data_IF_602481975026
#
_entry.id   IF_602481975026
#
_cell.length_a   1.000
_cell.length_b   1.000
_cell.length_c   1.000
_cell.angle_alpha   90.00
_cell.angle_beta   90.00
_cell.angle_gamma   90.00
#
_symmetry.space_group_name_H-M   'P 1'
#
loop_
_entity.id
_entity.type
_entity.pdbx_description
1 polymer ?
#
# COMPACT_ATOMS: atom_id res chain seq x y z
N UNK A 1 14.91 17.02 42.71
CA UNK A 1 15.17 15.49 41.78
C UNK A 1 13.53 14.87 41.54
N UNK A 2 12.40 15.29 42.49
CA UNK A 2 11.34 14.77 42.50
C UNK A 2 9.95 15.31 41.25
N UNK A 3 11.24 16.77 41.02
CA UNK A 3 10.25 17.25 39.84
C UNK A 3 9.98 16.63 38.79
N UNK A 4 11.22 16.52 38.42
CA UNK A 4 12.12 15.73 36.69
C UNK A 4 11.18 14.50 37.35
N UNK A 5 11.16 13.75 38.07
CA UNK A 5 10.59 12.13 38.31
C UNK A 5 9.20 12.33 37.73
N UNK A 6 7.97 13.61 38.50
CA UNK A 6 6.77 13.74 38.24
C UNK A 6 6.30 14.53 36.22
N UNK A 7 7.22 15.23 36.20
CA UNK A 7 7.12 15.38 34.94
C UNK A 7 7.46 14.35 33.66
N UNK A 8 8.18 13.34 33.90
CA UNK A 8 8.13 12.21 33.23
C UNK A 8 7.06 11.43 32.99
N UNK A 9 6.81 10.96 34.57
CA UNK A 9 5.49 10.26 34.66
C UNK A 9 4.12 11.04 33.62
N UNK A 10 4.11 12.33 33.91
CA UNK A 10 2.98 12.97 33.48
C UNK A 10 3.06 12.63 31.57
N UNK A 11 4.62 12.94 31.56
CA UNK A 11 4.47 12.76 29.94
C UNK A 11 4.42 11.58 29.05
N UNK A 12 4.80 10.72 29.84
CA UNK A 12 4.60 9.07 29.17
C UNK A 12 2.85 8.51 29.65
N UNK A 13 2.26 9.10 30.97
CA UNK A 13 0.83 9.50 30.93
C UNK A 13 0.16 9.71 29.88
N UNK A 14 0.86 11.16 29.38
CA UNK A 14 0.13 11.48 28.46
C UNK A 14 0.55 11.21 26.50
N UNK A 15 1.58 10.33 26.81
CA UNK A 15 2.04 9.18 25.18
C UNK A 15 0.80 7.87 25.48
N UNK A 16 0.90 7.43 26.63
CA UNK A 16 -0.81 6.23 26.83
C UNK A 16 -1.40 6.73 26.17
N UNK A 17 -1.99 7.85 26.64
CA UNK A 17 -3.37 7.93 26.12
C UNK A 17 -3.80 8.41 24.47
N UNK A 18 -2.83 9.17 24.13
CA UNK A 18 -2.42 9.20 22.96
C UNK A 18 -2.56 8.30 21.91
N UNK A 19 -1.48 7.23 22.64
CA UNK A 19 -1.58 5.96 21.77
C UNK A 19 -2.84 4.55 21.92
N UNK A 20 -3.61 5.15 22.85
CA UNK A 20 -4.47 4.02 23.12
C UNK A 20 -5.72 4.86 22.32
N UNK A 21 -5.90 6.32 22.27
CA UNK A 21 -6.84 6.94 21.24
C UNK A 21 -6.95 6.90 19.93
N UNK A 22 -5.79 6.88 19.59
CA UNK A 22 -5.04 6.35 18.18
C UNK A 22 -5.91 4.76 17.55
N UNK A 23 -5.54 3.82 18.74
CA UNK A 23 -5.99 2.35 18.67
C UNK A 23 -7.34 2.34 18.81
N UNK A 24 -8.12 3.13 19.37
CA UNK A 24 -9.29 3.11 19.79
C UNK A 24 -9.98 3.99 18.07
N UNK A 25 -9.79 5.03 17.21
CA UNK A 25 -9.84 5.41 16.59
C UNK A 25 -10.08 4.38 15.17
N UNK A 26 -8.91 3.66 15.35
CA UNK A 26 -8.72 2.90 13.77
C UNK A 26 -9.61 1.84 13.90
N UNK A 27 -9.94 1.17 15.49
CA UNK A 27 -10.63 0.37 15.31
C UNK A 27 -11.89 0.54 15.71
N UNK A 28 -12.46 1.71 15.88
CA UNK A 28 -13.63 2.09 15.76
C UNK A 28 -14.45 2.55 13.72
N UNK A 29 -12.85 2.90 13.44
CA UNK A 29 -13.30 2.84 11.53
C UNK A 29 -12.86 1.43 11.02
N UNK A 30 -12.64 0.75 11.55
CA UNK A 30 -12.54 -0.57 10.86
C UNK A 30 -13.95 -1.25 11.27
N UNK A 31 -14.96 -1.23 12.52
CA UNK A 31 -15.41 -1.89 13.28
C UNK A 31 -16.96 -1.25 11.98
N UNK A 32 -16.50 0.48 11.85
CA UNK A 32 -17.60 0.81 11.27
C UNK A 32 -17.75 0.34 9.76
N UNK A 33 -16.56 0.26 9.23
CA UNK A 33 -16.70 -0.15 7.81
C UNK A 33 -17.14 -1.90 7.70
N UNK A 34 -16.98 -2.48 8.98
CA UNK A 34 -17.30 -3.49 8.82
C UNK A 34 -18.98 -3.85 8.53
N UNK A 35 -19.43 -3.06 9.65
CA UNK A 35 -20.84 -2.37 9.67
C UNK A 35 -21.96 -1.87 8.35
N UNK A 36 -21.23 -1.11 7.93
CA UNK A 36 -21.36 -0.84 6.93
C UNK A 36 -21.33 -1.41 5.31
N UNK A 37 -20.27 -2.39 5.43
CA UNK A 37 -20.61 -3.46 4.32
C UNK A 37 -21.56 -4.19 4.74
N UNK A 38 -21.19 -4.96 5.67
CA UNK A 38 -22.96 -6.14 6.56
C UNK A 38 -24.30 -5.53 5.94
N UNK A 39 -24.39 -4.08 6.59
CA UNK A 39 -25.58 -3.75 5.85
C UNK A 39 -25.88 -3.25 4.29
N UNK A 40 -24.82 -3.02 3.74
CA UNK A 40 -24.66 -2.91 1.89
C UNK A 40 -24.90 -4.58 1.22
N UNK A 41 -24.46 -5.27 1.69
CA UNK A 41 -24.43 -6.44 1.65
C UNK A 41 -26.02 -6.98 1.45
N UNK A 42 -26.19 -7.02 3.17
CA UNK A 42 -28.21 -7.13 3.08
C UNK A 42 -29.01 -6.36 2.17
N UNK A 43 -28.61 -4.85 1.65
CA UNK A 43 -29.04 -4.28 0.90
C UNK A 43 -29.24 -4.69 -0.32
N UNK A 44 -28.17 -5.57 -0.74
CA UNK A 44 -27.90 -5.92 -2.52
C UNK A 44 -27.25 -5.16 -3.12
N UNK A 45 -26.59 -4.14 -2.27
CA UNK A 45 -25.92 -3.00 -2.75
C UNK A 45 -24.42 -3.24 -3.65
N UNK A 46 -23.85 -4.65 -3.55
CA UNK A 46 -22.97 -4.88 -4.57
C UNK A 46 -23.23 -5.96 -5.33
N UNK A 47 -25.07 -6.17 -6.06
CA UNK A 47 -25.22 -6.51 -6.98
C UNK A 47 -24.51 -6.26 -8.45
N UNK A 48 -24.86 -4.82 -8.63
CA UNK A 48 -24.40 -3.80 -9.80
C UNK A 48 -22.69 -3.52 -9.93
N UNK A 49 -22.09 -3.27 -8.74
CA UNK A 49 -20.72 -3.40 -8.60
C UNK A 49 -19.87 -4.71 -9.21
N UNK A 50 -21.22 -6.05 -8.53
CA UNK A 50 -20.00 -7.76 -9.27
C UNK A 50 -20.42 -7.65 -10.72
N UNK A 51 -21.41 -6.90 -10.99
CA UNK A 51 -21.32 -7.25 -12.42
C UNK A 51 -20.53 -6.26 -13.18
N UNK A 52 -20.81 -5.08 -13.09
CA UNK A 52 -19.13 -4.33 -13.42
C UNK A 52 -18.39 -4.55 -13.40
N UNK A 53 -17.65 -4.67 -11.92
CA UNK A 53 -16.46 -5.87 -11.97
C UNK A 53 -16.35 -6.98 -13.10
N UNK A 54 -17.30 -8.16 -13.11
CA UNK A 54 -16.87 -8.93 -13.77
C UNK A 54 -16.92 -8.71 -15.11
N UNK A 55 -17.71 -8.24 -15.61
CA UNK A 55 -17.88 -7.48 -17.07
C UNK A 55 -16.44 -6.48 -17.44
N UNK A 56 -15.79 -5.92 -16.48
CA UNK A 56 -14.26 -5.61 -17.03
C UNK A 56 -13.43 -6.02 -16.64
N UNK A 57 -13.54 -7.31 -16.28
CA UNK A 57 -12.41 -8.15 -16.28
C UNK A 57 -13.01 -9.25 -17.57
N UNK A 58 -13.77 -9.85 -17.45
CA UNK A 58 -14.54 -10.42 -18.80
C UNK A 58 -13.42 -9.63 -19.82
N UNK A 59 -14.01 -8.78 -20.31
CA UNK A 59 -13.40 -7.43 -21.22
C UNK A 59 -12.07 -7.92 -21.27
N UNK A 60 -11.46 -7.16 -20.31
CA UNK A 60 -9.94 -7.37 -20.03
C UNK A 60 -9.65 -8.72 -20.54
N UNK A 61 -9.57 -9.58 -19.67
CA UNK A 61 -9.55 -11.38 -19.88
C UNK A 61 -9.42 -11.56 -21.73
N UNK A 62 -10.35 -10.83 -22.83
CA UNK A 62 -10.46 -10.95 -23.91
C UNK A 62 -8.74 -10.13 -24.51
N UNK A 63 -7.82 -9.69 -23.37
CA UNK A 63 -6.30 -9.39 -23.95
C UNK A 63 -6.00 -10.16 -23.27
N UNK A 64 -5.90 -11.20 -22.47
CA UNK A 64 -4.99 -12.31 -21.66
C UNK A 64 -3.97 -10.98 -20.92
N UNK A 65 -2.97 -11.95 -20.96
CA UNK A 65 -1.44 -11.28 -19.99
C UNK A 65 -1.47 -10.45 -21.17
N UNK A 66 -1.59 -9.37 -21.78
CA UNK A 66 -1.02 -8.24 -22.34
C UNK A 66 -2.24 -7.55 -21.54
N UNK A 67 -3.27 -7.69 -21.40
CA UNK A 67 -4.64 -6.96 -21.01
C UNK A 67 -4.05 -6.57 -19.54
N UNK A 68 -3.50 -7.26 -18.54
CA UNK A 68 -3.25 -7.54 -17.08
C UNK A 68 -2.45 -6.43 -17.09
N UNK A 69 -1.31 -7.15 -17.89
CA UNK A 69 0.21 -5.83 -17.70
C UNK A 69 0.16 -4.66 -18.20
N UNK A 70 -0.51 -4.50 -19.06
CA UNK A 70 -0.78 -2.60 -19.56
C UNK A 70 -1.79 -2.32 -18.47
N UNK A 71 -3.09 -2.51 -17.71
CA UNK A 71 -3.88 -2.65 -16.18
C UNK A 71 -2.94 -2.15 -15.37
N UNK A 72 -1.98 -3.12 -15.10
CA UNK A 72 -1.27 -2.72 -13.98
C UNK A 72 -0.05 -1.86 -14.46
N UNK A 73 0.88 -1.82 -15.37
CA UNK A 73 1.19 -0.20 -15.59
C UNK A 73 0.81 0.77 -15.40
N UNK A 74 -0.55 0.99 -16.20
CA UNK A 74 -1.13 2.21 -15.42
C UNK A 74 -1.97 2.71 -14.49
N UNK A 75 -2.37 1.88 -13.92
CA UNK A 75 -2.91 1.78 -12.48
C UNK A 75 -1.45 2.21 -11.21
N UNK A 76 -0.06 1.41 -11.97
CA UNK A 76 1.13 1.69 -11.12
C UNK A 76 1.94 3.39 -11.34
N UNK A 77 1.73 3.21 -12.72
CA UNK A 77 1.65 4.71 -13.31
C UNK A 77 1.40 6.32 -12.45
N UNK A 78 0.08 5.76 -12.25
CA UNK A 78 -0.42 7.01 -11.29
C UNK A 78 -0.24 6.87 -9.81
N UNK A 79 0.50 8.65 -9.98
CA UNK A 79 0.84 8.57 -8.53
C UNK A 79 -0.08 8.74 -7.29
N UNK A 80 -1.72 9.29 -7.76
CA UNK A 80 -2.79 9.64 -6.71
C UNK A 80 -3.99 9.04 -6.62
N UNK A 81 -4.08 8.02 -8.06
CA UNK A 81 -5.32 7.39 -7.85
C UNK A 81 -4.68 5.25 -7.92
N UNK A 82 -5.40 5.47 -6.89
CA UNK A 82 -5.07 3.89 -6.70
C UNK A 82 -6.14 2.99 -7.30
N UNK A 83 -5.72 2.36 -8.47
CA UNK A 83 -6.55 1.09 -9.52
C UNK A 83 -6.68 -0.11 -8.89
N UNK A 84 -7.49 -0.50 -8.10
CA UNK A 84 -7.40 -1.91 -7.68
C UNK A 84 -7.10 -3.19 -8.74
N UNK A 85 -6.08 -2.95 -9.55
CA UNK A 85 -5.90 -3.96 -10.68
C UNK A 85 -5.22 -5.37 -10.27
N UNK A 86 -5.41 -5.53 -9.19
CA UNK A 86 -5.22 -7.15 -8.82
C UNK A 86 -6.76 -8.00 -8.47
N UNK A 87 -7.51 -6.98 -9.12
CA UNK A 87 -9.19 -7.92 -9.20
C UNK A 87 -9.02 -8.74 -10.06
N UNK A 88 -8.45 -8.70 -11.30
CA UNK A 88 -8.60 -9.81 -12.53
C UNK A 88 -8.13 -11.01 -11.99
N UNK A 89 -6.81 -10.75 -10.80
CA UNK A 89 -5.99 -11.94 -9.95
C UNK A 89 -6.97 -12.61 -9.55
N UNK A 90 -7.60 -12.21 -8.24
CA UNK A 90 -8.51 -13.09 -8.16
C UNK A 90 -10.02 -13.22 -8.47
N UNK A 91 -10.55 -12.77 -9.54
CA UNK A 91 -11.50 -13.29 -10.74
C UNK A 91 -11.33 -14.40 -11.04
N UNK A 92 -10.00 -14.30 -11.53
CA UNK A 92 -9.75 -15.63 -12.25
C UNK A 92 -9.50 -16.96 -11.56
N UNK A 93 -8.96 -16.33 -10.10
CA UNK A 93 -8.58 -17.81 -9.30
C UNK A 93 -9.77 -17.76 -8.68
N UNK A 94 -11.01 -17.40 -8.20
CA UNK A 94 -12.44 -17.64 -8.06
C UNK A 94 -13.00 -18.20 -9.14
N UNK A 95 -13.14 -17.68 -10.65
CA UNK A 95 -13.54 -18.17 -11.68
C UNK A 95 -13.00 -20.00 -12.02
N UNK A 96 -12.13 -20.36 -11.07
CA UNK A 96 -11.38 -22.20 -11.35
C UNK A 96 -10.50 -21.72 -12.00
N UNK A 97 -10.01 -20.73 -12.63
CA UNK A 97 -8.28 -20.58 -12.99
C UNK A 97 -7.32 -21.49 -12.40
N UNK A 98 -6.88 -22.21 -13.51
CA UNK A 98 -5.27 -23.19 -12.82
C UNK A 98 -4.40 -22.46 -11.96
N UNK A 99 -3.45 -22.93 -10.95
CA UNK A 99 -2.14 -22.13 -10.41
C UNK A 99 -1.13 -21.58 -11.85
N UNK A 100 -1.09 -22.61 -12.49
CA UNK A 100 -0.35 -21.65 -13.78
C UNK A 100 -1.52 -20.63 -14.68
N UNK A 101 -2.24 -20.53 -14.63
CA UNK A 101 -3.06 -19.30 -14.92
C UNK A 101 -3.00 -18.15 -14.04
N UNK A 102 -3.11 -18.47 -13.10
CA UNK A 102 -3.24 -17.20 -11.77
C UNK A 102 -1.82 -17.08 -11.69
N UNK A 103 -1.00 -17.52 -11.29
CA UNK A 103 0.61 -17.58 -11.90
C UNK A 103 1.30 -16.46 -13.17
N UNK A 104 0.65 -17.20 -14.42
CA UNK A 104 0.78 -16.07 -15.19
C UNK A 104 0.28 -14.75 -15.31
N UNK A 105 -0.99 -14.67 -15.01
CA UNK A 105 -1.86 -13.65 -14.64
C UNK A 105 -1.16 -12.57 -13.42
N UNK A 106 -0.15 -12.96 -12.32
CA UNK A 106 0.31 -12.65 -11.31
C UNK A 106 1.45 -12.02 -11.76
N UNK A 107 2.43 -12.83 -13.09
CA UNK A 107 3.75 -12.47 -13.68
C UNK A 107 3.67 -11.24 -14.21
N UNK A 108 2.53 -11.14 -15.38
CA UNK A 108 1.85 -10.58 -16.05
C UNK A 108 1.72 -9.09 -15.24
N UNK A 109 1.31 -8.96 -14.52
CA UNK A 109 0.72 -7.91 -13.24
C UNK A 109 2.09 -6.97 -12.63
N UNK A 110 2.73 -8.13 -12.17
CA UNK A 110 3.93 -7.65 -11.87
C UNK A 110 5.06 -6.69 -12.64
N UNK A 111 5.16 -7.78 -13.71
CA UNK A 111 5.70 -6.78 -14.74
C UNK A 111 5.23 -5.01 -15.14
N UNK A 112 4.13 -5.31 -15.19
CA UNK A 112 3.53 -4.23 -15.75
C UNK A 112 3.34 -2.83 -14.30
N UNK A 113 2.90 -3.25 -13.19
CA UNK A 113 3.24 -2.54 -11.87
C UNK A 113 4.73 -2.34 -11.86
N UNK A 114 5.58 -2.85 -11.90
CA UNK A 114 7.14 -2.48 -11.58
C UNK A 114 7.55 -1.45 -13.29
N UNK A 115 7.15 -1.87 -13.92
CA UNK A 115 7.45 -0.83 -14.76
C UNK A 115 6.97 0.42 -14.46
N UNK A 116 5.28 0.21 -14.22
CA UNK A 116 4.54 1.38 -13.63
C UNK A 116 5.03 2.00 -12.35
N UNK A 117 4.98 1.30 -11.84
CA UNK A 117 5.76 2.25 -10.29
C UNK A 117 7.61 2.76 -10.64
N UNK A 118 8.19 2.23 -11.44
CA UNK A 118 9.29 3.29 -11.92
C UNK A 118 9.52 3.97 -12.85
N UNK A 119 8.11 3.93 -13.49
CA UNK A 119 7.82 5.55 -14.64
C UNK A 119 7.07 6.01 -13.77
N UNK A 120 6.21 6.28 -12.38
CA UNK A 120 6.01 7.61 -11.75
C UNK A 120 7.10 7.52 -10.87
N UNK A 121 8.04 7.23 -10.94
CA UNK A 121 9.40 7.97 -9.93
C UNK A 121 9.76 9.29 -11.11
N UNK A 122 9.86 8.85 -12.25
CA UNK A 122 10.29 9.82 -12.97
C UNK A 122 9.53 10.86 -13.14
N UNK A 123 8.27 10.82 -13.41
CA UNK A 123 7.04 12.05 -13.73
C UNK A 123 6.64 12.63 -12.17
N UNK A 124 7.10 11.63 -11.10
CA UNK A 124 7.10 12.08 -9.36
C UNK A 124 8.39 13.31 -9.37
N UNK A 125 9.76 13.35 -9.92
CA UNK A 125 10.84 13.86 -10.28
C UNK A 125 10.35 14.99 -11.11
N UNK A 126 9.54 14.79 -12.24
CA UNK A 126 9.37 16.06 -13.30
C UNK A 126 8.63 17.04 -12.50
N UNK A 127 7.60 16.61 -11.59
CA UNK A 127 6.69 17.79 -10.74
C UNK A 127 7.16 18.29 -9.69
N UNK A 128 8.42 17.70 -8.69
CA UNK A 128 9.07 18.23 -7.75
C UNK A 128 9.69 19.23 -8.65
N UNK A 129 10.71 18.78 -9.65
CA UNK A 129 11.44 20.20 -10.34
C UNK A 129 10.68 21.39 -10.78
N UNK A 130 9.45 21.08 -11.10
CA UNK A 130 8.82 22.16 -11.14
C UNK A 130 8.08 23.14 -10.10
N UNK A 131 8.82 23.00 -9.11
CA UNK A 131 8.18 23.11 -7.55
C UNK A 131 9.53 23.35 -6.05
N UNK A 132 9.98 24.50 -6.66
CA UNK A 132 11.62 24.27 -5.76
C UNK A 132 11.23 24.79 -4.20
N UNK A 133 9.53 24.91 -3.65
CA UNK A 133 9.86 24.72 -2.39
C UNK A 133 9.54 23.69 -1.11
N UNK A 134 9.77 22.47 -2.20
CA UNK A 134 9.58 21.06 -1.55
C UNK A 134 10.46 20.74 -0.89
N UNK A 135 12.05 21.24 -1.76
CA UNK A 135 12.97 20.16 -1.02
C UNK A 135 13.51 20.65 0.78
N UNK A 136 12.69 22.14 0.90
CA UNK A 136 13.59 22.63 1.62
C UNK A 136 12.87 21.90 3.43
N UNK A 137 12.22 21.27 3.22
CA UNK A 137 11.19 20.78 4.43
C UNK A 137 12.79 19.56 5.14
N UNK A 138 12.29 20.47 6.37
CA UNK A 138 13.32 19.39 7.93
C UNK A 138 13.23 18.00 7.81
N UNK A 139 11.77 17.41 6.88
CA UNK A 139 11.57 15.98 7.05
C UNK A 139 12.79 15.39 5.33
N UNK A 140 12.26 16.18 3.99
CA UNK A 140 13.25 15.98 3.53
C UNK A 140 14.65 16.07 3.61
N UNK A 141 15.33 16.79 4.04
CA UNK A 141 16.76 16.86 4.68
C UNK A 141 16.99 15.63 5.20
N UNK A 142 16.33 15.07 6.58
CA UNK A 142 16.53 13.99 7.23
C UNK A 142 16.66 12.82 6.27
N UNK A 143 14.95 12.57 5.40
CA UNK A 143 15.34 11.39 4.23
C UNK A 143 16.98 11.58 3.39
N UNK A 144 17.59 12.66 2.86
CA UNK A 144 18.23 12.88 2.35
C UNK A 144 19.52 12.16 2.36
N UNK A 145 19.95 12.98 4.01
CA UNK A 145 20.93 12.29 4.76
C UNK A 145 21.00 10.49 4.85
N UNK A 146 19.87 10.08 5.64
CA UNK A 146 20.02 8.74 5.75
C UNK A 146 19.63 7.70 4.80
N UNK A 147 19.74 8.60 3.32
CA UNK A 147 19.40 7.76 2.01
C UNK A 147 21.14 7.59 1.85
N UNK A 148 21.78 8.55 1.53
CA UNK A 148 23.01 8.36 1.36
C UNK A 148 24.51 7.54 2.14
N UNK A 149 23.80 7.92 3.52
CA UNK A 149 24.34 7.15 4.78
C UNK A 149 24.67 5.91 4.60
N UNK A 150 23.28 5.08 4.19
CA UNK A 150 23.04 3.64 4.39
C UNK A 150 22.02 3.21 2.67
N UNK A 151 23.02 2.99 1.97
CA UNK A 151 22.42 2.82 0.76
C UNK A 151 21.91 1.27 0.22
N UNK A 152 22.57 0.26 1.41
CA UNK A 152 21.99 -0.69 1.05
C UNK A 152 20.52 -1.29 2.10
N UNK A 153 20.02 -0.73 3.39
CA UNK A 153 19.53 0.00 4.40
C UNK A 153 18.14 0.26 3.21
N UNK A 154 18.39 1.47 2.20
CA UNK A 154 17.21 2.33 1.21
C UNK A 154 17.07 1.70 0.50
N UNK A 155 17.66 0.56 -0.01
CA UNK A 155 17.26 -0.11 -1.22
C UNK A 155 16.77 -1.30 -0.60
N UNK A 156 17.02 -1.78 0.26
CA UNK A 156 16.13 -2.92 1.29
C UNK A 156 14.37 -2.39 1.23
N UNK A 157 14.43 -0.92 2.22
CA UNK A 157 13.41 -0.35 2.42
C UNK A 157 12.57 -0.11 1.37
N UNK A 158 13.21 0.23 0.26
CA UNK A 158 12.46 0.65 -1.31
C UNK A 158 11.90 -0.68 -1.91
N UNK A 159 13.00 -2.09 -1.60
CA UNK A 159 12.01 -2.99 -1.97
C UNK A 159 10.72 -3.45 -1.11
N UNK A 160 11.28 -3.51 0.29
CA UNK A 160 10.14 -3.77 1.13
C UNK A 160 8.80 -2.95 0.57
N UNK A 161 8.61 -1.94 0.63
CA UNK A 161 7.69 -0.71 0.14
C UNK A 161 7.46 -1.27 -0.61
N UNK A 162 8.06 -1.67 -2.04
CA UNK A 162 7.29 -2.13 -3.22
C UNK A 162 6.31 -3.68 -2.93
N UNK A 163 7.06 -4.58 -2.00
CA UNK A 163 6.33 -5.49 -1.63
C UNK A 163 5.07 -5.81 -1.04
N UNK A 164 5.08 -4.33 -0.10
CA UNK A 164 3.91 -3.90 0.69
C UNK A 164 2.82 -3.11 -0.57
N UNK A 165 1.41 -3.57 0.08
CA UNK A 165 0.41 -2.85 -0.49
C UNK A 165 0.24 -1.50 -0.58
N UNK A 166 1.21 -0.52 0.19
CA UNK A 166 1.31 0.68 0.29
C UNK A 166 0.99 1.64 -0.65
N UNK A 167 0.15 2.87 -0.87
CA UNK A 167 0.48 3.57 -2.02
C UNK A 167 2.17 4.09 -2.44
N UNK A 168 2.19 3.88 -3.90
CA UNK A 168 3.62 3.90 -4.70
C UNK A 168 4.12 5.64 -4.39
N UNK A 169 3.60 6.32 -4.42
CA UNK A 169 3.37 7.76 -4.22
C UNK A 169 3.74 8.29 -2.70
N UNK A 170 4.20 7.37 -1.77
CA UNK A 170 4.34 7.08 -0.43
C UNK A 170 6.10 6.99 -0.22
N UNK A 171 6.21 6.33 -1.24
CA UNK A 171 7.86 5.88 -1.31
C UNK A 171 8.47 7.08 -2.41
N UNK A 172 7.39 6.95 -4.05
CA UNK A 172 8.15 7.30 -4.97
C UNK A 172 8.33 9.08 -4.72
N UNK A 173 7.15 9.87 -4.07
CA UNK A 173 7.24 10.99 -4.20
C UNK A 173 8.83 11.67 -3.27
N UNK A 174 8.60 11.31 -2.02
CA UNK A 174 9.66 11.67 -1.11
C UNK A 174 10.97 11.24 -1.43
N UNK A 175 11.53 10.20 -2.17
CA UNK A 175 12.67 9.81 -3.08
C UNK A 175 13.14 10.92 -3.88
N UNK A 176 12.01 11.07 -5.27
CA UNK A 176 11.70 12.12 -5.49
C UNK A 176 12.31 13.69 -5.59
N UNK A 177 12.06 14.01 -4.24
CA UNK A 177 12.36 15.71 -3.47
C UNK A 177 13.64 15.39 -3.29
N UNK A 178 13.93 14.47 -2.94
CA UNK A 178 15.53 14.08 -2.14
C UNK A 178 16.37 13.74 -3.72
N UNK A 179 15.70 13.93 -4.80
CA UNK A 179 16.74 13.50 -5.90
C UNK A 179 17.39 12.05 -6.01
N UNK A 180 17.14 10.89 -5.32
CA UNK A 180 17.63 9.58 -5.03
C UNK A 180 17.59 9.02 -6.66
N UNK A 181 18.83 8.50 -6.76
CA UNK A 181 18.88 8.37 -8.18
C UNK A 181 18.44 7.19 -8.86
N UNK A 182 17.37 7.69 -10.42
CA UNK A 182 16.35 6.40 -10.90
C UNK A 182 17.31 4.50 -11.03
N UNK A 183 18.30 4.95 -10.86
CA UNK A 183 18.79 3.49 -11.27
C UNK A 183 19.28 2.88 -9.88
N UNK A 184 19.06 2.85 -8.89
CA UNK A 184 18.89 3.02 -7.26
C UNK A 184 17.63 2.12 -6.97
N UNK A 185 16.83 3.09 -7.31
CA UNK A 185 15.02 2.62 -6.93
C UNK A 185 15.12 2.15 -7.64
N UNK A 186 15.24 1.56 -9.56
CA UNK A 186 14.49 1.02 -9.95
C UNK A 186 14.40 -0.80 -9.90
N UNK A 187 15.69 -1.12 -9.52
CA UNK A 187 15.50 -2.67 -9.47
C UNK A 187 15.05 -3.39 -7.86
N UNK A 188 15.02 -2.31 -6.54
CA UNK A 188 14.47 -2.74 -5.65
C UNK A 188 12.88 -2.77 -5.90
N UNK A 189 12.36 -1.76 -6.18
CA UNK A 189 10.99 -1.34 -6.55
C UNK A 189 10.73 -1.79 -7.36
N UNK A 190 10.90 -2.29 -8.48
CA UNK A 190 10.51 -3.15 -9.48
C UNK A 190 10.38 -4.72 -8.81
N UNK A 191 11.63 -5.13 -8.31
CA UNK A 191 11.45 -6.57 -7.62
C UNK A 191 10.49 -6.80 -6.41
N UNK A 192 10.38 -5.29 -5.63
CA UNK A 192 9.11 -5.66 -4.38
C UNK A 192 7.52 -5.91 -5.29
N UNK A 193 7.72 -4.91 -6.20
CA UNK A 193 5.92 -5.08 -7.22
C UNK A 193 6.26 -6.54 -8.19
N UNK A 194 6.98 -6.89 -8.60
CA UNK A 194 7.21 -8.39 -8.97
C UNK A 194 6.60 -9.17 -7.93
N UNK A 195 7.31 -9.43 -6.80
CA UNK A 195 7.10 -10.39 -6.08
C UNK A 195 6.02 -10.18 -5.07
N UNK A 196 5.31 -9.00 -4.75
CA UNK A 196 3.54 -8.79 -4.46
C UNK A 196 2.53 -9.38 -5.20
N UNK A 197 2.57 -8.86 -6.46
CA UNK A 197 2.08 -9.91 -7.29
C UNK A 197 2.01 -11.25 -7.59
N UNK A 198 2.87 -12.10 -7.70
CA UNK A 198 3.24 -13.04 -7.62
C UNK A 198 3.06 -13.66 -5.95
N UNK A 199 3.10 -13.53 -5.05
CA UNK A 199 2.24 -13.32 -3.68
C UNK A 199 0.35 -13.33 -3.74
N UNK A 200 0.10 -11.85 -4.08
CA UNK A 200 -0.76 -12.12 -4.40
C UNK A 200 -1.47 -13.34 -5.33
N UNK A 201 -0.92 -13.48 -6.75
CA UNK A 201 -1.64 -14.69 -7.14
C UNK A 201 -1.69 -15.66 -6.44
N UNK A 202 -0.49 -16.13 -5.74
CA UNK A 202 -0.51 -17.54 -4.84
C UNK A 202 -1.73 -17.40 -3.67
N UNK A 203 -1.98 -16.14 -3.09
CA UNK A 203 -2.89 -15.97 -2.22
C UNK A 203 -4.60 -16.10 -2.41
N UNK A 204 -4.58 -15.32 -3.81
CA UNK A 204 -5.43 -15.57 -3.74
C UNK A 204 -6.18 -16.95 -4.91
N UNK A 205 -4.75 -17.62 -5.10
CA UNK A 205 -5.31 -18.88 -5.87
C UNK A 205 -5.86 -20.14 -4.40
N UNK A 206 -4.99 -20.29 -3.44
CA UNK A 206 -4.97 -20.57 -2.00
C UNK A 206 -6.70 -20.02 -1.54
N UNK A 207 -6.81 -18.86 -1.68
CA UNK A 207 -8.12 -18.28 -0.92
C UNK A 207 -9.39 -19.25 -1.60
N UNK A 208 -9.20 -19.24 -3.45
CA UNK A 208 -10.31 -19.70 -3.68
C UNK A 208 -10.20 -21.08 -4.06
N UNK A 209 -9.37 -21.88 -3.95
CA UNK A 209 -9.61 -23.31 -3.32
C UNK A 209 -10.17 -23.35 -2.16
N UNK A 210 -9.74 -22.81 -1.30
CA UNK A 210 -10.15 -22.90 0.25
C UNK A 210 -11.68 -22.48 0.06
N UNK A 211 -12.19 -21.50 -0.07
CA UNK A 211 -13.80 -20.89 -0.28
C UNK A 211 -14.98 -21.46 -1.28
N UNK A 212 -13.82 -22.29 -2.45
CA UNK A 212 -15.17 -22.86 -3.10
C UNK A 212 -15.44 -24.60 -2.44
N UNK A 213 -15.18 -24.41 -1.43
CA UNK A 213 -15.76 -25.79 -0.67
C UNK A 213 -16.43 -25.26 0.89
N UNK A 214 -16.56 -24.14 0.73
CA UNK A 214 -17.18 -23.09 2.12
C UNK A 214 -18.06 -21.64 1.88
N UNK A 215 -17.93 -21.43 0.91
CA UNK A 215 -18.33 -20.09 0.68
C UNK A 215 -18.88 -19.93 -1.18
N UNK A 216 -20.19 -19.42 -1.12
CA UNK A 216 -20.44 -18.75 -2.72
C UNK A 216 -19.16 -17.94 -3.02
N UNK A 217 -19.37 -18.28 -4.83
CA UNK A 217 -17.98 -17.33 -5.29
C UNK A 217 -18.79 -15.90 -5.48
N UNK A 218 -20.16 -15.39 -5.53
CA UNK A 218 -20.08 -14.11 -5.25
C UNK A 218 -19.99 -13.74 -3.78
N UNK A 219 -20.09 -14.11 -2.65
CA UNK A 219 -19.51 -14.19 -1.02
C UNK A 219 -18.28 -13.87 -1.09
N UNK A 220 -17.55 -14.51 -1.54
CA UNK A 220 -16.29 -14.49 -1.58
C UNK A 220 -15.37 -13.35 -2.61
N UNK A 221 -15.49 -12.41 -3.58
CA UNK A 221 -15.87 -11.76 -3.97
C UNK A 221 -15.94 -10.35 -2.93
N UNK A 222 -17.15 -10.42 -2.48
CA UNK A 222 -17.48 -9.10 -1.46
C UNK A 222 -16.59 -9.54 -0.50
N UNK A 223 -15.93 -10.37 0.14
CA UNK A 223 -15.02 -10.82 1.18
C UNK A 223 -13.95 -10.37 1.02
N UNK A 224 -13.36 -10.69 -0.55
CA UNK A 224 -12.30 -10.27 -0.52
C UNK A 224 -12.24 -8.58 -0.57
N UNK A 225 -13.04 -7.91 -0.83
CA UNK A 225 -13.49 -6.38 -1.02
C UNK A 225 -12.86 -6.22 0.40
N UNK A 226 -13.93 -6.71 1.21
CA UNK A 226 -13.92 -6.01 2.67
C UNK A 226 -12.63 -6.17 3.49
N UNK A 227 -11.55 -7.43 2.78
CA UNK A 227 -10.36 -7.77 3.65
C UNK A 227 -9.69 -6.28 2.91
N UNK A 228 -9.52 -6.19 1.69
CA UNK A 228 -8.85 -5.59 0.89
C UNK A 228 -8.97 -3.95 1.68
N UNK A 229 -9.71 -3.66 2.13
CA UNK A 229 -10.53 -2.22 2.50
C UNK A 229 -9.85 -2.22 4.02
N UNK A 230 -10.29 -3.34 4.54
CA UNK A 230 -9.47 -3.44 6.14
C UNK A 230 -7.70 -3.22 6.16
N UNK A 231 -7.46 -4.39 5.26
CA UNK A 231 -5.96 -4.03 5.37
C UNK A 231 -5.31 -2.86 4.71
N UNK A 232 -5.97 -2.06 3.61
CA UNK A 232 -5.90 -0.12 4.21
C UNK A 232 -6.21 0.68 5.06
N UNK A 233 -6.97 -0.01 5.79
CA UNK A 233 -7.25 0.55 7.29
C UNK A 233 -5.79 0.25 8.34
N UNK A 234 -5.19 -1.04 8.13
CA UNK A 234 -4.28 -1.41 8.89
C UNK A 234 -2.86 -0.70 8.74
N UNK A 235 -2.57 -0.24 7.29
CA UNK A 235 -1.61 -0.08 6.86
C UNK A 235 -1.75 1.52 7.59
N UNK A 236 -2.99 2.39 7.10
CA UNK A 236 -3.20 3.74 7.51
C UNK A 236 -2.52 3.78 8.92
N UNK A 237 -2.89 3.12 10.05
CA UNK A 237 -2.96 2.80 11.19
C UNK A 237 -1.20 2.90 11.60
N UNK A 238 -0.65 1.65 10.82
CA UNK A 238 0.81 1.72 11.15
C UNK A 238 1.89 3.13 10.96
N UNK A 239 1.45 3.56 9.50
CA UNK A 239 2.03 4.61 9.04
C UNK A 239 1.41 6.03 9.85
N UNK A 240 0.50 6.36 10.33
CA UNK A 240 0.02 6.83 11.65
C UNK A 240 0.77 6.83 12.58
N UNK A 241 1.41 5.96 13.07
CA UNK A 241 2.15 5.78 14.33
C UNK A 241 3.57 5.65 14.21
N UNK A 242 3.67 5.16 12.63
CA UNK A 242 5.12 5.56 12.37
C UNK A 242 5.31 6.98 12.68
N UNK A 243 4.54 8.17 12.11
CA UNK A 243 4.45 9.70 11.69
C UNK A 243 4.49 9.85 13.62
N UNK A 244 3.90 9.58 14.33
CA UNK A 244 4.29 9.98 15.68
C UNK A 244 5.38 9.80 16.45
N UNK A 245 5.50 8.30 16.28
CA UNK A 245 6.60 8.07 16.89
C UNK A 245 8.19 9.03 15.85
N UNK A 246 8.33 9.51 14.96
CA UNK A 246 9.24 10.17 14.31
C UNK A 246 9.41 11.40 14.82
N UNK A 247 7.95 12.15 15.22
CA UNK A 247 7.88 13.69 15.83
C UNK A 247 8.30 13.57 17.12
N UNK A 248 7.59 12.19 17.79
CA UNK A 248 8.64 12.75 19.31
C UNK A 248 9.45 12.60 19.61
N UNK A 249 10.45 11.46 18.40
CA UNK A 249 11.85 11.28 18.40
C UNK A 249 12.54 13.03 17.92
N UNK A 250 12.22 13.42 17.47
CA UNK A 250 12.49 14.71 16.95
C UNK A 250 12.42 15.63 18.26
N UNK A 251 10.85 15.55 18.83
CA UNK A 251 10.74 16.54 20.34
C UNK A 251 11.39 16.45 21.07
N UNK A 252 11.58 14.96 21.40
CA UNK A 252 12.95 14.81 22.91
C UNK A 252 14.39 15.02 22.15
N UNK A 253 14.83 15.51 20.94
CA UNK A 253 16.18 15.54 20.41
C UNK A 253 16.36 16.94 21.13
N UNK A 254 15.51 18.22 21.18
CA UNK A 254 15.88 19.68 21.18
C UNK A 254 15.93 20.47 22.65
N UNK A 255 16.69 19.31 23.26
CA UNK A 255 17.02 19.89 24.57
C UNK A 255 18.30 20.68 24.52
N UNK A 256 18.72 21.61 24.15
CA UNK A 256 20.40 22.17 23.89
C UNK A 256 20.74 21.84 25.53
N UNK A 257 21.67 20.93 24.68
CA UNK A 257 22.68 21.09 26.28
C UNK A 257 23.35 22.87 26.82
N UNK A 258 23.09 23.05 28.00
CA UNK A 258 23.31 24.17 28.72
C UNK A 258 24.66 23.40 29.29
#
# INVERSE_FOLDING_TARGET
>A
MADRETRRDDQQAARRAHRLSLELKYAAIAVSIVVLFVVLHAMGAFSGVNDTVTDGVNRLAGFGLVGIFLLALIANLSILVQIPYTLPLLSAALGGASLQNVMGLGLASGLGAGIGAVASYKVAETLVAKSPRLPEGRTFRWIAQNVDDRPRATSFAIFLMGLSPLPDGAVVVPLAVVRYGMRRLAVPLFLGKLLHNLLFALIFYAFASWSADHVSQKASTELALLVAVLFSVLVAYHAEKARIAVRDADAGGSEPAL
#
